data_IF_755493929348
#
_entry.id   IF_755493929348
#
_cell.length_a   1.000
_cell.length_b   1.000
_cell.length_c   1.000
_cell.angle_alpha   90.00
_cell.angle_beta   90.00
_cell.angle_gamma   90.00
#
_symmetry.space_group_name_H-M   'P 1'
#
loop_
_entity.id
_entity.type
_entity.pdbx_description
1 polymer ?
#
# COMPACT_ATOMS: atom_id res chain seq x y z
N UNK A 1 73.75 38.69 13.80
CA UNK A 1 72.37 38.06 14.24
C UNK A 1 70.73 38.85 13.60
N UNK A 2 70.63 37.67 13.28
CA UNK A 2 69.48 37.91 12.35
C UNK A 2 68.09 38.42 12.79
N UNK A 3 67.61 39.44 12.00
CA UNK A 3 65.57 39.92 12.30
C UNK A 3 65.35 39.94 10.83
N UNK A 4 64.70 38.76 11.33
CA UNK A 4 63.64 38.37 10.08
C UNK A 4 62.65 39.19 9.97
N UNK A 5 62.02 40.09 9.55
CA UNK A 5 60.63 41.08 8.42
C UNK A 5 59.73 39.41 8.56
N UNK A 6 58.87 39.43 9.40
CA UNK A 6 57.77 38.30 9.40
C UNK A 6 56.49 39.24 8.68
N UNK A 7 55.75 39.14 7.66
CA UNK A 7 54.57 39.60 7.04
C UNK A 7 53.14 38.81 7.92
N UNK A 8 52.39 39.41 8.92
CA UNK A 8 50.96 38.78 8.82
C UNK A 8 49.71 39.48 7.99
N UNK A 9 49.45 38.26 7.39
CA UNK A 9 48.79 38.06 6.47
C UNK A 9 47.25 37.74 7.70
N UNK A 10 46.55 39.03 7.38
CA UNK A 10 45.40 38.70 8.26
C UNK A 10 43.92 38.09 7.18
N UNK A 11 43.67 36.61 7.34
CA UNK A 11 42.70 36.27 7.30
C UNK A 11 41.14 36.55 7.48
N UNK A 12 40.37 37.07 6.57
CA UNK A 12 38.98 38.10 7.61
C UNK A 12 38.25 36.43 7.46
N UNK A 13 38.15 35.52 8.36
CA UNK A 13 36.96 34.67 7.83
C UNK A 13 35.45 35.37 8.32
N UNK A 14 34.96 35.49 6.98
CA UNK A 14 33.70 35.24 6.58
C UNK A 14 32.38 34.04 7.03
N UNK A 15 32.06 34.36 8.48
CA UNK A 15 30.99 33.35 8.61
C UNK A 15 29.71 33.83 7.81
N UNK A 16 29.57 33.12 6.76
CA UNK A 16 28.09 32.91 6.45
C UNK A 16 27.21 32.01 7.49
N UNK A 17 26.18 32.81 7.74
CA UNK A 17 25.28 32.39 8.25
C UNK A 17 24.03 32.14 7.14
N UNK A 18 24.48 30.75 7.34
CA UNK A 18 23.26 30.02 5.86
C UNK A 18 21.62 30.51 7.11
N UNK A 19 21.22 31.26 6.64
CA UNK A 19 19.85 31.34 6.85
C UNK A 19 19.31 29.65 6.64
N UNK A 20 18.90 28.92 7.43
CA UNK A 20 17.85 27.69 7.62
C UNK A 20 16.80 28.13 7.21
N UNK A 21 15.87 28.40 6.05
CA UNK A 21 14.99 28.52 5.57
C UNK A 21 13.58 27.16 6.24
N UNK A 22 13.36 28.18 7.32
CA UNK A 22 12.57 27.14 7.89
C UNK A 22 11.26 26.90 6.92
N UNK A 23 10.75 25.17 6.24
CA UNK A 23 9.64 25.43 5.38
C UNK A 23 8.48 25.58 6.17
N UNK A 24 7.71 26.69 5.66
CA UNK A 24 6.53 27.16 6.40
C UNK A 24 5.78 25.89 6.02
N UNK A 25 4.87 24.89 6.41
CA UNK A 25 4.30 23.82 6.07
C UNK A 25 2.59 24.21 5.98
N UNK A 26 2.24 24.99 5.12
CA UNK A 26 0.98 25.84 4.88
C UNK A 26 -0.34 24.17 5.01
N UNK A 27 -0.91 24.22 5.90
CA UNK A 27 -1.88 23.16 5.99
C UNK A 27 -2.97 22.89 4.50
N UNK A 28 -2.96 23.61 4.09
CA UNK A 28 -4.30 24.12 3.16
C UNK A 28 -3.73 24.45 1.22
N UNK A 29 -2.74 23.85 1.27
CA UNK A 29 -2.07 23.50 -0.09
C UNK A 29 -1.05 22.14 -0.36
N UNK A 30 -1.94 21.21 -1.28
CA UNK A 30 -1.08 20.24 -1.83
C UNK A 30 -0.04 21.01 -1.83
N UNK A 31 1.33 20.55 -1.94
CA UNK A 31 2.19 20.97 -3.24
C UNK A 31 2.89 19.59 -3.42
N UNK A 32 3.27 20.41 -4.66
CA UNK A 32 3.88 19.37 -5.85
C UNK A 32 5.35 19.74 -6.26
N UNK A 33 5.70 18.40 -6.12
CA UNK A 33 7.32 18.92 -6.65
C UNK A 33 7.28 17.70 -7.71
N UNK A 34 8.93 17.93 -8.27
CA UNK A 34 9.33 16.92 -9.16
C UNK A 34 9.93 15.31 -8.45
N UNK A 35 9.62 14.02 -8.46
CA UNK A 35 9.89 13.30 -7.83
C UNK A 35 11.67 12.42 -8.91
N UNK A 36 11.14 12.41 -10.03
CA UNK A 36 12.41 12.45 -11.03
C UNK A 36 12.04 11.75 -12.37
N UNK A 37 12.68 11.31 -13.45
CA UNK A 37 11.87 10.58 -14.71
C UNK A 37 12.29 8.89 -14.98
N UNK A 38 11.23 8.90 -15.09
CA UNK A 38 11.48 6.72 -15.78
C UNK A 38 12.48 6.59 -16.43
N UNK A 39 13.18 5.66 -16.88
CA UNK A 39 13.72 5.10 -17.57
C UNK A 39 13.60 5.38 -19.10
N UNK A 40 12.18 5.79 -19.65
CA UNK A 40 12.08 6.00 -20.70
C UNK A 40 11.54 7.68 -20.94
N UNK A 41 11.84 8.16 -19.87
CA UNK A 41 12.03 9.98 -19.86
C UNK A 41 10.37 10.51 -19.81
N UNK A 42 9.67 10.12 -18.93
CA UNK A 42 8.40 10.01 -18.42
C UNK A 42 8.39 10.33 -17.43
N UNK A 43 7.90 12.22 -16.79
CA UNK A 43 8.38 12.58 -15.25
C UNK A 43 7.39 12.29 -14.61
N UNK A 44 7.97 12.08 -13.42
CA UNK A 44 7.43 11.53 -12.20
C UNK A 44 7.47 12.90 -10.98
N UNK A 45 5.92 12.76 -10.73
CA UNK A 45 6.09 14.23 -9.64
C UNK A 45 5.03 13.40 -8.41
N UNK A 46 5.85 13.96 -6.99
CA UNK A 46 5.04 13.81 -5.54
C UNK A 46 4.10 14.43 -5.16
N UNK A 47 3.56 14.20 -4.98
CA UNK A 47 1.95 15.44 -4.50
C UNK A 47 2.40 14.82 -2.84
N UNK A 48 2.35 15.69 -2.01
CA UNK A 48 2.48 16.35 -0.90
C UNK A 48 1.32 17.22 0.17
N UNK A 49 0.41 16.81 1.09
CA UNK A 49 -0.92 17.14 1.89
C UNK A 49 -0.41 16.86 3.13
N UNK A 50 -1.15 18.00 4.11
CA UNK A 50 -1.10 17.50 5.54
C UNK A 50 -2.47 18.12 5.56
N UNK A 51 -2.48 17.27 7.41
CA UNK A 51 -3.66 18.02 7.74
C UNK A 51 -3.70 18.80 9.49
N UNK A 52 -4.46 19.57 9.88
CA UNK A 52 -4.33 20.37 11.22
C UNK A 52 -4.22 18.94 12.21
N UNK A 53 -4.53 18.11 12.32
CA UNK A 53 -4.21 16.75 13.02
C UNK A 53 -2.92 16.18 13.22
N UNK A 54 -2.05 16.69 12.54
CA UNK A 54 -1.10 16.26 12.34
C UNK A 54 -0.57 14.81 11.47
N UNK A 55 -1.26 14.73 10.54
CA UNK A 55 -1.12 13.64 9.80
C UNK A 55 -0.07 14.47 8.20
N UNK A 56 0.91 13.68 7.62
CA UNK A 56 1.19 14.44 6.24
C UNK A 56 1.47 13.10 5.33
N UNK A 57 0.61 12.93 4.35
CA UNK A 57 0.70 12.09 2.87
C UNK A 57 0.95 12.63 1.73
N UNK A 58 1.82 11.42 1.03
CA UNK A 58 2.78 11.59 -0.12
C UNK A 58 2.41 10.77 -1.14
N UNK A 59 2.66 11.23 -2.23
CA UNK A 59 2.38 9.97 -3.09
C UNK A 59 2.35 9.90 -4.59
N UNK A 60 3.31 9.61 -5.64
CA UNK A 60 4.36 9.68 -6.85
C UNK A 60 2.95 9.95 -7.45
N UNK A 61 3.12 9.93 -9.10
CA UNK A 61 2.60 9.89 -10.17
C UNK A 61 3.06 7.98 -10.75
N UNK A 62 3.86 7.50 -10.26
CA UNK A 62 4.38 6.12 -10.87
C UNK A 62 3.60 5.18 -10.04
N UNK A 63 3.07 4.01 -10.46
CA UNK A 63 1.99 3.40 -9.67
C UNK A 63 0.73 4.04 -8.75
N UNK A 64 0.58 5.42 -9.00
CA UNK A 64 -0.10 6.37 -7.83
C UNK A 64 0.61 5.72 -6.52
N UNK A 65 1.74 5.93 -6.28
CA UNK A 65 2.69 4.99 -4.95
C UNK A 65 2.78 6.25 -4.34
N UNK A 66 1.83 5.32 -3.12
CA UNK A 66 2.63 6.19 -1.74
C UNK A 66 3.52 6.02 -0.98
N UNK A 67 4.41 7.16 -0.90
CA UNK A 67 5.70 7.43 -0.71
C UNK A 67 5.80 7.62 1.05
N UNK A 68 5.00 8.37 1.35
CA UNK A 68 5.08 9.15 3.14
C UNK A 68 3.50 8.83 3.63
N UNK A 69 3.45 7.77 4.80
CA UNK A 69 2.44 8.13 5.60
C UNK A 69 3.32 8.74 6.82
N UNK A 70 2.91 9.91 7.47
CA UNK A 70 3.50 10.30 8.67
C UNK A 70 2.58 10.38 9.56
N UNK A 71 2.73 9.97 10.76
CA UNK A 71 1.36 9.80 12.03
C UNK A 71 1.98 10.65 13.65
N UNK A 72 1.46 10.79 14.33
CA UNK A 72 2.03 11.22 15.76
C UNK A 72 2.02 10.23 16.63
N UNK A 73 2.97 9.49 17.26
CA UNK A 73 3.05 8.86 18.08
C UNK A 73 2.78 9.15 19.33
N UNK A 74 2.76 8.55 21.04
CA UNK A 74 2.82 9.20 22.19
C UNK A 74 3.26 10.32 22.45
N UNK A 75 4.33 10.85 21.82
CA UNK A 75 5.29 11.55 22.42
C UNK A 75 5.17 12.99 21.42
N UNK A 76 4.32 12.59 21.02
CA UNK A 76 3.63 13.71 19.20
C UNK A 76 4.81 13.53 18.44
N UNK A 77 5.84 12.80 18.67
CA UNK A 77 6.70 12.78 17.74
C UNK A 77 5.97 12.06 15.99
N UNK A 78 5.79 12.75 15.06
CA UNK A 78 5.74 11.83 13.75
C UNK A 78 6.74 10.94 13.67
N UNK A 79 6.24 9.94 12.46
CA UNK A 79 7.25 8.72 12.02
C UNK A 79 6.57 8.40 11.08
N UNK A 80 7.32 8.45 9.52
CA UNK A 80 6.77 7.89 8.50
C UNK A 80 6.30 6.27 8.96
N UNK A 81 5.20 6.18 8.67
CA UNK A 81 4.86 4.14 8.90
C UNK A 81 4.62 3.60 7.83
N UNK A 82 4.93 4.13 6.60
CA UNK A 82 4.59 3.07 4.68
C UNK A 82 6.19 2.95 5.05
N UNK A 83 6.58 1.68 4.00
CA UNK A 83 8.14 1.59 4.05
C UNK A 83 7.68 1.89 2.51
N UNK A 84 8.64 2.51 1.57
CA UNK A 84 9.36 3.15 0.76
C UNK A 84 10.45 3.06 -0.01
N UNK A 85 10.69 2.99 -1.24
CA UNK A 85 11.96 2.97 -2.09
C UNK A 85 12.33 4.89 -2.09
N UNK A 86 13.38 5.46 -2.09
CA UNK A 86 14.22 6.57 -2.21
C UNK A 86 13.93 7.07 -3.87
N UNK A 87 13.95 6.68 -4.71
CA UNK A 87 14.09 7.58 -6.03
C UNK A 87 13.15 6.63 -6.90
N UNK A 88 12.97 7.15 -8.08
CA UNK A 88 12.43 6.48 -9.12
C UNK A 88 13.22 5.42 -10.06
N UNK A 89 14.27 5.53 -9.88
CA UNK A 89 15.15 4.11 -10.29
C UNK A 89 15.17 3.00 -9.30
N UNK A 90 14.81 2.96 -8.07
CA UNK A 90 14.59 2.41 -7.31
C UNK A 90 13.32 1.40 -7.17
N UNK A 91 12.39 2.20 -8.23
CA UNK A 91 10.81 1.82 -7.85
C UNK A 91 10.69 1.41 -9.34
N UNK A 92 11.82 1.58 -10.33
CA UNK A 92 11.72 0.88 -11.90
C UNK A 92 12.34 -0.53 -11.64
N UNK A 93 13.30 -0.76 -10.64
CA UNK A 93 14.40 -2.01 -10.68
C UNK A 93 13.42 -2.79 -9.88
N UNK A 94 13.06 -2.40 -8.50
CA UNK A 94 12.04 -3.52 -8.15
C UNK A 94 11.41 -4.85 -8.75
N UNK A 95 11.59 -5.57 -8.20
CA UNK A 95 10.43 -6.78 -8.23
C UNK A 95 9.32 -6.98 -7.77
N UNK A 96 9.05 -6.05 -6.09
CA UNK A 96 8.24 -6.53 -5.50
C UNK A 96 7.13 -4.95 -5.45
N UNK A 97 5.93 -5.41 -4.89
CA UNK A 97 5.00 -4.32 -5.60
C UNK A 97 4.85 -3.02 -4.17
N UNK A 98 4.96 -2.21 -4.38
CA UNK A 98 5.68 -0.77 -3.17
C UNK A 98 4.45 -0.05 -2.82
N UNK A 99 3.70 -0.08 -1.80
CA UNK A 99 2.66 0.91 -2.00
C UNK A 99 1.74 1.71 -2.63
N UNK A 100 1.76 0.70 -4.13
CA UNK A 100 1.60 0.99 -5.17
C UNK A 100 -0.25 1.00 -5.70
N UNK A 101 -1.27 1.49 -6.40
CA UNK A 101 -1.87 0.75 -6.96
C UNK A 101 -1.83 -0.35 -7.54
N UNK A 102 -2.27 -2.02 -7.31
CA UNK A 102 -2.59 -2.66 -8.14
C UNK A 102 -3.42 -2.44 -8.62
N UNK A 103 -3.66 -3.24 -9.80
CA UNK A 103 -4.05 -3.51 -11.23
C UNK A 103 -4.13 -4.25 -12.24
N UNK A 104 -5.13 -4.35 -13.16
CA UNK A 104 -6.33 -4.26 -13.07
C UNK A 104 -7.14 -5.60 -12.03
N UNK A 105 -6.49 -6.35 -11.77
CA UNK A 105 -6.85 -7.18 -10.37
C UNK A 105 -5.22 -7.56 -9.72
N UNK A 106 -6.26 -7.51 -8.42
CA UNK A 106 -5.02 -7.70 -7.12
C UNK A 106 -5.31 -9.33 -7.14
N UNK A 107 -4.08 -9.83 -6.30
CA UNK A 107 -3.95 -11.32 -6.03
C UNK A 107 -3.34 -12.06 -7.27
N UNK A 108 -4.00 -13.54 -6.98
CA UNK A 108 -3.55 -14.43 -8.33
C UNK A 108 -5.09 -14.56 -9.35
N UNK A 109 -4.85 -15.03 -10.57
CA UNK A 109 -5.90 -15.25 -11.30
C UNK A 109 -5.18 -17.00 -11.91
N UNK A 110 -6.00 -18.27 -11.38
CA UNK A 110 -5.42 -19.47 -12.00
C UNK A 110 -5.08 -19.31 -13.47
N UNK A 111 -4.39 -20.72 -13.90
CA UNK A 111 -3.97 -20.86 -15.21
C UNK A 111 -3.42 -19.35 -15.93
N UNK A 112 -3.18 -18.06 -15.44
CA UNK A 112 -3.39 -16.93 -16.18
C UNK A 112 -4.51 -16.99 -17.27
N UNK A 113 -5.61 -17.14 -17.00
CA UNK A 113 -6.79 -17.48 -17.56
C UNK A 113 -8.73 -17.31 -16.82
N UNK A 114 -9.32 -16.62 -17.59
CA UNK A 114 -10.60 -17.06 -17.00
C UNK A 114 -11.83 -16.64 -17.83
N UNK A 115 -12.92 -17.06 -17.99
CA UNK A 115 -14.10 -17.33 -18.88
C UNK A 115 -14.93 -15.87 -18.41
N UNK A 116 -15.56 -14.99 -19.31
CA UNK A 116 -16.28 -14.32 -19.11
C UNK A 116 -17.37 -14.07 -20.11
N UNK A 117 -18.72 -14.15 -19.82
CA UNK A 117 -19.67 -14.37 -21.21
C UNK A 117 -19.41 -15.76 -22.01
N UNK A 118 -18.81 -16.42 -21.81
CA UNK A 118 -18.53 -17.77 -22.69
C UNK A 118 -17.35 -17.33 -23.29
N UNK A 119 -16.46 -16.36 -23.12
CA UNK A 119 -15.32 -16.16 -24.11
C UNK A 119 -13.91 -16.09 -22.52
N UNK A 120 -12.97 -17.11 -23.45
CA UNK A 120 -11.75 -17.05 -22.40
C UNK A 120 -10.70 -16.21 -22.96
N UNK A 121 -10.40 -15.40 -21.52
CA UNK A 121 -9.08 -14.46 -22.05
C UNK A 121 -8.26 -14.93 -21.32
N UNK A 122 -7.15 -14.92 -21.81
CA UNK A 122 -5.48 -15.53 -21.89
C UNK A 122 -5.10 -14.13 -21.16
N UNK A 123 -4.54 -14.57 -20.21
CA UNK A 123 -3.06 -13.15 -19.22
C UNK A 123 -1.94 -13.47 -19.31
N UNK A 124 -1.15 -13.25 -19.01
CA UNK A 124 0.42 -13.13 -18.65
C UNK A 124 0.77 -13.77 -17.44
N UNK A 125 1.31 -14.83 -18.13
CA UNK A 125 1.56 -16.19 -17.33
C UNK A 125 2.82 -16.35 -16.67
N UNK A 126 2.41 -16.02 -15.04
CA UNK A 126 4.10 -15.78 -13.94
C UNK A 126 4.22 -16.95 -13.77
N UNK A 127 5.05 -17.10 -12.65
CA UNK A 127 5.95 -18.49 -11.79
C UNK A 127 4.47 -18.97 -11.66
N UNK A 128 4.82 -20.39 -11.79
CA UNK A 128 3.86 -21.47 -12.04
C UNK A 128 2.52 -21.57 -12.69
N UNK A 129 2.53 -20.98 -13.43
CA UNK A 129 1.29 -20.41 -14.76
C UNK A 129 0.30 -19.62 -14.01
N UNK A 130 0.36 -18.49 -13.29
CA UNK A 130 -0.68 -18.31 -12.58
C UNK A 130 -0.54 -16.67 -13.16
N UNK A 131 -1.15 -15.81 -13.21
CA UNK A 131 -1.16 -14.27 -13.39
C UNK A 131 -1.21 -13.44 -11.73
N UNK A 132 -0.20 -13.26 -11.02
CA UNK A 132 0.01 -12.68 -10.13
C UNK A 132 -0.22 -10.89 -10.32
N UNK A 133 -1.66 -10.25 -9.57
CA UNK A 133 -0.82 -8.90 -10.15
C UNK A 133 -1.32 -7.82 -11.35
N UNK A 134 -1.77 -8.95 -11.86
CA UNK A 134 -1.93 -8.69 -13.76
C UNK A 134 -0.59 -8.53 -14.91
N UNK A 135 0.15 -9.15 -13.90
CA UNK A 135 1.30 -9.28 -15.03
C UNK A 135 2.49 -8.40 -14.85
N UNK A 136 3.67 -8.36 -15.35
CA UNK A 136 4.63 -7.55 -15.91
C UNK A 136 4.60 -5.94 -15.61
N UNK A 137 3.41 -5.81 -16.48
CA UNK A 137 3.35 -4.13 -16.47
C UNK A 137 2.03 -3.94 -15.72
N UNK A 138 2.17 -4.10 -14.72
CA UNK A 138 0.90 -3.72 -13.40
C UNK A 138 0.40 -1.97 -13.73
N UNK A 139 -0.71 -2.37 -13.11
CA UNK A 139 -1.13 -0.32 -13.19
C UNK A 139 0.08 0.19 -12.15
N UNK A 140 0.93 -0.53 -11.26
CA UNK A 140 1.82 -0.27 -10.71
C UNK A 140 2.82 -0.01 -10.92
N UNK A 141 3.43 -0.27 -12.25
CA UNK A 141 4.58 0.00 -13.28
C UNK A 141 4.27 1.00 -14.21
N UNK A 142 3.54 2.26 -14.14
CA UNK A 142 2.43 3.10 -14.74
C UNK A 142 2.63 4.26 -14.44
N UNK A 143 3.37 6.15 -15.31
CA UNK A 143 2.84 6.81 -14.62
C UNK A 143 1.14 7.42 -14.91
N UNK A 144 0.49 7.74 -14.13
CA UNK A 144 -0.90 8.10 -13.72
C UNK A 144 -0.77 9.75 -14.47
N UNK A 145 -1.77 9.90 -14.74
CA UNK A 145 -2.50 11.13 -14.73
C UNK A 145 -2.57 11.81 -13.19
N UNK A 146 -2.55 12.98 -12.50
CA UNK A 146 -2.62 13.09 -11.22
C UNK A 146 -3.27 15.14 -11.39
N UNK A 147 -4.72 15.16 -10.49
CA UNK A 147 -5.07 16.00 -10.25
C UNK A 147 -5.23 16.16 -9.02
N UNK A 148 -4.44 17.27 -7.73
CA UNK A 148 -4.58 17.77 -7.04
C UNK A 148 -5.92 18.25 -6.71
N UNK A 149 -6.94 18.51 -5.10
CA UNK A 149 -7.56 18.95 -4.84
C UNK A 149 -7.23 19.53 -3.33
N UNK A 150 -8.06 20.59 -3.32
CA UNK A 150 -8.38 21.35 -2.15
C UNK A 150 -9.84 21.64 -1.63
N UNK A 151 -10.84 20.96 -0.93
CA UNK A 151 -11.75 21.37 -0.22
C UNK A 151 -12.25 21.73 1.05
N UNK A 152 -13.38 22.16 1.44
CA UNK A 152 -13.75 22.46 2.79
C UNK A 152 -13.58 21.51 3.95
N UNK A 153 -13.44 20.27 3.60
CA UNK A 153 -13.44 19.14 4.26
C UNK A 153 -12.25 18.31 4.31
N UNK A 154 -11.06 18.32 2.94
CA UNK A 154 -10.61 17.60 2.86
C UNK A 154 -9.19 18.20 1.63
N UNK A 155 -8.24 17.95 1.58
CA UNK A 155 -6.80 17.74 0.77
C UNK A 155 -6.59 16.44 -0.19
N UNK A 156 -5.59 16.50 -1.21
CA UNK A 156 -5.52 15.13 -1.56
C UNK A 156 -5.19 15.29 -2.88
N UNK A 157 -5.35 13.84 -3.70
CA UNK A 157 -4.85 13.69 -5.09
C UNK A 157 -5.64 12.61 -5.79
N UNK A 158 -6.40 13.11 -6.99
CA UNK A 158 -7.30 11.94 -8.00
C UNK A 158 -6.10 11.69 -8.91
N UNK A 159 -5.54 10.17 -8.94
CA UNK A 159 -4.36 9.61 -10.03
C UNK A 159 -5.92 9.07 -11.02
N UNK A 160 -5.35 9.10 -11.95
CA UNK A 160 -6.55 8.32 -13.33
C UNK A 160 -5.28 7.58 -14.14
N UNK A 161 -5.79 6.46 -14.36
CA UNK A 161 -5.43 5.53 -15.65
C UNK A 161 -6.47 5.16 -16.27
N UNK A 162 -6.13 5.37 -17.75
CA UNK A 162 -7.13 4.58 -18.76
C UNK A 162 -5.77 3.33 -19.32
N UNK A 163 -7.00 1.86 -18.85
CA UNK A 163 -6.33 1.21 -19.34
C UNK A 163 -6.94 0.52 -20.79
N UNK A 164 -6.64 0.35 -21.64
CA UNK A 164 -6.93 0.04 -22.86
C UNK A 164 -7.58 -1.51 -23.39
N UNK A 165 -8.89 -1.71 -24.08
CA UNK A 165 -9.11 -3.16 -24.33
C UNK A 165 -7.44 -3.96 -24.90
N UNK A 166 -7.95 -5.08 -24.27
CA UNK A 166 -6.96 -5.89 -24.08
C UNK A 166 -5.55 -5.49 -23.61
N UNK A 167 -5.73 -4.86 -22.68
CA UNK A 167 -4.28 -4.08 -21.89
C UNK A 167 -4.54 -5.53 -20.30
N UNK A 168 -2.78 -6.16 -20.65
CA UNK A 168 -2.62 -7.24 -20.22
C UNK A 168 -3.39 -8.26 -20.07
N UNK A 169 -4.18 -8.50 -21.36
CA UNK A 169 -5.26 -9.67 -21.80
C UNK A 169 -6.57 -9.07 -20.86
N UNK A 170 -6.56 -8.43 -20.51
CA UNK A 170 -8.16 -7.95 -19.91
C UNK A 170 -9.28 -7.29 -21.13
N UNK A 171 -10.24 -7.60 -20.90
CA UNK A 171 -10.96 -6.52 -22.19
C UNK A 171 -12.08 -5.78 -21.39
N UNK A 172 -11.81 -5.07 -22.47
CA UNK A 172 -12.54 -3.93 -22.29
C UNK A 172 -11.73 -2.64 -22.28
N UNK A 173 -11.75 -1.03 -22.66
CA UNK A 173 -11.09 -0.06 -22.23
C UNK A 173 -11.74 0.47 -20.76
N UNK A 174 -10.92 0.60 -19.63
CA UNK A 174 -11.33 1.04 -18.09
C UNK A 174 -10.48 2.10 -17.90
N UNK A 175 -11.39 2.97 -17.29
CA UNK A 175 -10.79 3.86 -16.65
C UNK A 175 -10.91 3.74 -15.12
N UNK A 176 -9.37 4.25 -14.81
CA UNK A 176 -9.75 4.18 -13.32
C UNK A 176 -9.34 5.28 -13.07
N UNK A 177 -10.11 5.45 -11.91
CA UNK A 177 -9.36 6.85 -10.81
C UNK A 177 -9.03 6.35 -9.19
N UNK A 178 -8.37 6.85 -8.86
CA UNK A 178 -7.72 6.39 -7.72
C UNK A 178 -7.52 8.00 -6.22
N UNK A 179 -8.34 8.22 -5.79
CA UNK A 179 -8.20 9.49 -4.54
C UNK A 179 -7.75 9.13 -3.54
N UNK A 180 -6.66 9.96 -3.10
CA UNK A 180 -6.45 9.64 -1.73
C UNK A 180 -6.62 11.44 -0.85
N UNK A 181 -7.75 10.89 -0.13
CA UNK A 181 -8.01 11.65 0.21
C UNK A 181 -7.81 11.56 2.14
N UNK A 182 -7.27 13.15 2.56
CA UNK A 182 -7.05 13.56 4.03
C UNK A 182 -7.68 14.27 4.44
N UNK A 183 -8.86 14.15 5.21
CA UNK A 183 -10.15 14.82 5.69
C UNK A 183 -8.63 15.78 6.69
N UNK A 184 -9.13 17.15 6.74
CA UNK A 184 -8.78 18.29 7.31
C UNK A 184 -8.38 17.97 8.96
N UNK A 185 -9.54 17.13 9.80
CA UNK A 185 -9.94 17.25 11.05
C UNK A 185 -9.32 15.64 11.54
N UNK A 186 -9.24 14.81 11.00
CA UNK A 186 -9.30 13.40 11.08
C UNK A 186 -7.69 13.13 10.76
N UNK A 187 -6.72 12.49 11.46
CA UNK A 187 -5.70 11.22 10.70
C UNK A 187 -6.53 10.35 10.58
N UNK A 188 -7.01 10.28 8.91
CA UNK A 188 -7.17 9.41 8.13
C UNK A 188 -7.22 9.16 6.44
N UNK A 189 -6.45 8.40 6.28
CA UNK A 189 -6.68 8.54 4.53
C UNK A 189 -7.33 7.60 4.11
N UNK A 190 -8.20 7.96 3.41
CA UNK A 190 -9.08 7.57 2.34
C UNK A 190 -8.54 7.03 0.96
N UNK A 191 -8.31 6.11 0.92
CA UNK A 191 -8.15 5.30 -0.45
C UNK A 191 -9.49 5.09 -0.99
N UNK A 192 -10.31 6.04 -2.42
CA UNK A 192 -11.13 5.41 -3.22
C UNK A 192 -10.87 5.14 -4.40
N UNK A 193 -11.86 3.85 -4.71
CA UNK A 193 -11.20 3.38 -6.26
C UNK A 193 -12.89 4.03 -7.06
N UNK A 194 -12.61 4.65 -7.88
CA UNK A 194 -13.68 4.61 -9.08
C UNK A 194 -12.87 3.69 -10.40
N UNK A 195 -14.27 2.80 -11.18
CA UNK A 195 -14.04 2.48 -12.59
C UNK A 195 -15.58 2.60 -13.05
N UNK A 196 -15.01 2.43 -14.31
CA UNK A 196 -15.98 2.09 -15.46
C UNK A 196 -15.49 1.22 -16.99
N UNK A 197 -16.11 0.35 -17.58
CA UNK A 197 -15.71 0.07 -18.61
C UNK A 197 -16.70 0.26 -19.52
N UNK A 198 -16.41 0.16 -20.98
CA UNK A 198 -17.25 0.27 -22.11
C UNK A 198 -17.80 -1.44 -22.46
N UNK A 199 -16.87 -2.37 -22.05
CA UNK A 199 -17.01 -3.37 -22.00
C UNK A 199 -17.20 -4.53 -20.70
N UNK A 200 -18.19 -6.09 -20.69
CA UNK A 200 -17.63 -6.53 -19.89
C UNK A 200 -16.44 -7.28 -19.59
N UNK A 201 -15.74 -6.84 -18.05
CA UNK A 201 -14.38 -7.11 -17.33
C UNK A 201 -14.29 -7.46 -16.26
N UNK A 202 -13.05 -7.89 -15.52
CA UNK A 202 -13.03 -8.66 -13.94
C UNK A 202 -12.21 -7.21 -13.73
N UNK A 203 -12.45 -6.79 -12.42
CA UNK A 203 -11.85 -5.32 -11.97
C UNK A 203 -11.40 -6.00 -10.01
N UNK A 204 -10.22 -5.64 -9.86
CA UNK A 204 -10.01 -6.09 -7.99
C UNK A 204 -8.43 -5.39 -7.48
N UNK A 205 -9.07 -3.98 -7.67
CA UNK A 205 -8.00 -2.75 -7.53
C UNK A 205 -7.56 -2.86 -5.85
N UNK A 206 -6.64 -2.72 -5.48
CA UNK A 206 -5.75 -2.49 -3.55
C UNK A 206 -4.81 -1.56 -4.04
N UNK A 207 -4.54 -1.47 -2.73
CA UNK A 207 -2.83 -0.68 -2.69
C UNK A 207 -2.24 -1.59 -1.62
N UNK A 208 -1.01 -1.59 -2.18
CA UNK A 208 -0.31 -2.79 -1.95
C UNK A 208 1.09 -2.12 -0.57
N UNK A 209 0.28 -1.33 0.40
CA UNK A 209 1.10 -0.65 1.36
C UNK A 209 1.65 -1.74 2.59
N UNK A 210 3.38 -1.43 2.09
CA UNK A 210 3.57 -2.06 3.78
C UNK A 210 4.09 -1.41 4.72
N UNK A 211 3.26 -1.15 6.07
CA UNK A 211 3.47 -0.65 7.36
C UNK A 211 4.13 -1.00 8.25
N UNK A 212 4.83 0.01 8.94
CA UNK A 212 5.14 -0.27 10.51
C UNK A 212 5.00 0.78 11.25
N UNK A 213 4.20 0.42 12.09
CA UNK A 213 3.94 1.44 12.90
C UNK A 213 4.86 2.01 13.80
N UNK A 214 5.77 1.24 14.68
CA UNK A 214 6.62 1.77 14.64
C UNK A 214 8.05 2.72 14.27
N UNK A 215 7.73 2.86 12.91
CA UNK A 215 8.58 3.58 12.06
C UNK A 215 9.08 2.64 10.97
N UNK A 216 8.77 3.27 9.81
CA UNK A 216 8.94 2.42 8.35
C UNK A 216 10.80 1.89 8.41
N UNK A 217 11.40 2.84 8.80
CA UNK A 217 12.92 2.23 9.09
C UNK A 217 12.97 1.55 10.34
N UNK A 218 12.13 0.75 11.05
CA UNK A 218 12.19 -0.09 11.82
C UNK A 218 12.46 -2.00 11.12
N UNK A 219 13.36 -2.63 12.40
CA UNK A 219 13.77 -3.55 11.84
C UNK A 219 12.55 -4.89 11.62
N UNK A 220 11.68 -5.04 12.16
CA UNK A 220 10.36 -6.21 12.42
C UNK A 220 9.17 -5.63 12.81
N UNK A 221 7.89 -5.81 12.20
CA UNK A 221 6.53 -6.04 13.20
C UNK A 221 6.40 -6.77 14.08
N UNK A 222 7.19 -7.42 14.80
CA UNK A 222 6.98 -8.46 15.48
C UNK A 222 6.08 -7.65 16.91
N UNK A 223 6.32 -6.63 17.54
CA UNK A 223 5.93 -5.65 18.79
C UNK A 223 4.58 -5.58 18.24
N UNK A 224 3.58 -5.95 17.12
CA UNK A 224 2.69 -5.37 16.55
C UNK A 224 1.40 -6.20 17.23
N UNK A 225 0.44 -5.77 17.09
CA UNK A 225 -0.43 -6.79 17.73
C UNK A 225 -1.86 -6.82 16.91
N UNK A 226 -1.95 -7.58 15.89
CA UNK A 226 -2.89 -7.38 15.12
C UNK A 226 -4.52 -8.63 15.15
N UNK A 227 -5.44 -7.53 14.88
CA UNK A 227 -6.72 -8.13 15.02
C UNK A 227 -7.37 -8.07 13.75
N UNK A 228 -8.18 -8.82 13.44
CA UNK A 228 -8.75 -8.95 11.88
C UNK A 228 -9.83 -9.22 11.97
N UNK A 229 -11.36 -8.54 11.69
CA UNK A 229 -12.31 -9.06 12.21
C UNK A 229 -13.08 -10.31 10.77
N UNK A 230 -12.06 -11.35 10.62
CA UNK A 230 -12.59 -12.24 9.68
C UNK A 230 -12.52 -13.33 10.64
N UNK A 231 -14.32 -14.35 10.46
CA UNK A 231 -14.25 -16.28 10.88
C UNK A 231 -13.90 -17.08 9.87
N UNK A 232 -13.85 -16.53 8.66
CA UNK A 232 -13.23 -17.54 7.78
C UNK A 232 -11.91 -16.64 6.83
N UNK A 233 -11.43 -18.03 6.21
CA UNK A 233 -10.14 -18.04 5.21
C UNK A 233 -9.94 -18.27 4.22
N UNK A 234 -9.43 -18.42 3.26
CA UNK A 234 -9.44 -18.43 1.81
C UNK A 234 -8.44 -19.74 1.44
N UNK A 235 -8.85 -21.45 1.67
CA UNK A 235 -7.82 -22.35 1.48
C UNK A 235 -7.61 -22.68 0.24
N UNK A 236 -6.20 -22.16 0.11
CA UNK A 236 -5.45 -22.21 -0.96
C UNK A 236 -4.68 -23.66 -1.57
N UNK A 237 -4.10 -23.95 -2.69
CA UNK A 237 -3.08 -25.23 -3.05
C UNK A 237 -1.51 -24.34 -3.09
N UNK A 238 -1.08 -25.83 -3.27
CA UNK A 238 0.45 -25.32 -3.07
C UNK A 238 1.40 -24.07 -4.26
N UNK A 239 0.10 -23.80 -5.37
CA UNK A 239 0.42 -22.66 -6.04
C UNK A 239 0.04 -21.44 -5.22
N UNK A 240 -0.37 -21.32 -4.44
CA UNK A 240 -1.30 -20.16 -3.08
C UNK A 240 -2.46 -19.91 -4.74
N UNK A 241 -3.47 -20.36 -5.20
CA UNK A 241 -4.58 -20.33 -5.77
C UNK A 241 -5.99 -21.06 -4.88
N UNK A 242 -6.78 -20.11 -4.15
CA UNK A 242 -8.09 -20.61 -4.00
C UNK A 242 -8.23 -21.99 -4.73
N UNK A 243 -8.68 -22.42 -3.25
CA UNK A 243 -9.66 -23.85 -4.04
C UNK A 243 -10.80 -23.87 -3.81
N UNK A 244 -11.29 -22.79 -4.06
CA UNK A 244 -12.82 -22.20 -3.72
C UNK A 244 -13.78 -22.92 -2.29
N UNK A 245 -12.74 -22.96 -1.46
CA UNK A 245 -13.24 -23.69 0.07
C UNK A 245 -13.22 -22.39 1.33
N UNK A 246 -13.86 -21.80 1.75
CA UNK A 246 -13.65 -21.11 2.91
C UNK A 246 -13.65 -21.71 4.42
N UNK A 247 -12.22 -22.03 4.67
CA UNK A 247 -12.41 -22.20 6.03
C UNK A 247 -12.50 -21.70 7.36
N UNK A 248 -12.89 -22.26 8.67
CA UNK A 248 -13.14 -21.03 9.74
C UNK A 248 -11.65 -20.77 10.13
N UNK A 249 -11.26 -19.23 11.05
CA UNK A 249 -10.40 -19.05 11.10
C UNK A 249 -10.23 -19.80 12.96
N UNK A 250 -10.81 -20.43 13.40
CA UNK A 250 -11.32 -21.03 14.97
C UNK A 250 -10.26 -22.28 15.25
N UNK A 251 -9.34 -21.98 16.01
CA UNK A 251 -8.00 -22.74 16.41
C UNK A 251 -7.16 -23.07 15.10
N UNK A 252 -6.98 -21.67 14.63
CA UNK A 252 -5.63 -22.29 13.34
C UNK A 252 -5.05 -20.93 13.87
N UNK A 253 -3.61 -20.77 13.03
CA UNK A 253 -2.80 -19.13 13.07
C UNK A 253 -3.66 -18.39 13.08
N UNK A 254 -4.41 -18.37 12.02
CA UNK A 254 -5.43 -17.38 11.34
C UNK A 254 -6.44 -16.74 12.15
N UNK A 255 -6.61 -17.37 13.51
CA UNK A 255 -7.65 -16.92 14.44
C UNK A 255 -7.32 -15.47 15.43
N UNK A 256 -7.03 -14.55 14.08
CA UNK A 256 -7.01 -13.03 14.34
C UNK A 256 -8.05 -12.57 14.67
N UNK A 257 -8.95 -12.89 15.30
CA UNK A 257 -10.39 -12.26 15.82
C UNK A 257 -9.93 -11.09 16.91
N UNK A 258 -9.20 -11.38 17.53
CA UNK A 258 -8.48 -11.00 19.20
C UNK A 258 -7.36 -10.13 18.85
N UNK A 259 -6.80 -9.14 19.48
CA UNK A 259 -5.18 -8.42 18.94
C UNK A 259 -4.68 -9.84 19.84
N UNK A 260 -3.78 -9.94 18.82
CA UNK A 260 -2.54 -10.79 18.35
C UNK A 260 -1.38 -10.44 18.44
N UNK A 261 -0.56 -10.87 19.64
CA UNK A 261 1.18 -10.30 18.93
C UNK A 261 1.81 -11.21 17.83
N UNK A 262 2.41 -10.42 17.30
CA UNK A 262 3.05 -11.58 16.06
C UNK A 262 4.43 -11.80 16.24
N UNK A 263 4.80 -11.37 17.15
CA UNK A 263 6.33 -12.31 17.42
C UNK A 263 6.41 -13.87 17.62
N UNK A 264 5.46 -14.27 18.23
CA UNK A 264 5.14 -15.95 18.60
C UNK A 264 5.14 -16.51 16.97
N UNK A 265 4.37 -15.99 16.35
CA UNK A 265 3.95 -16.92 15.07
C UNK A 265 5.14 -16.45 13.55
N UNK A 266 5.81 -15.24 13.74
CA UNK A 266 6.67 -15.23 12.79
C UNK A 266 7.93 -16.16 12.94
N UNK A 267 8.35 -16.87 14.59
CA UNK A 267 8.95 -17.46 14.33
C UNK A 267 8.28 -19.20 14.52
N UNK A 268 6.90 -19.33 14.56
CA UNK A 268 6.37 -20.29 14.28
C UNK A 268 6.73 -21.14 13.16
N UNK A 269 6.84 -22.84 13.39
CA UNK A 269 6.38 -23.77 12.57
C UNK A 269 5.31 -24.20 11.88
N UNK A 270 4.08 -23.42 11.86
CA UNK A 270 2.89 -23.94 11.67
C UNK A 270 2.36 -23.72 10.23
N UNK A 271 2.13 -25.27 9.90
CA UNK A 271 1.86 -25.59 8.80
C UNK A 271 0.96 -24.92 7.75
N UNK A 272 -0.07 -23.82 8.60
CA UNK A 272 -0.77 -22.90 7.36
C UNK A 272 0.58 -22.01 7.24
N UNK A 273 0.90 -21.39 7.87
CA UNK A 273 2.50 -20.62 8.06
C UNK A 273 3.91 -20.91 7.14
N UNK A 274 3.88 -21.90 7.49
CA UNK A 274 5.20 -22.11 6.83
C UNK A 274 5.11 -22.39 5.39
N UNK A 275 4.85 -22.31 4.39
CA UNK A 275 4.58 -22.24 2.73
C UNK A 275 5.03 -21.22 2.64
N UNK A 276 4.83 -19.95 3.38
CA UNK A 276 4.87 -18.33 2.99
C UNK A 276 5.98 -17.77 4.18
N UNK A 277 6.50 -18.73 4.72
CA UNK A 277 7.37 -18.10 5.91
C UNK A 277 6.74 -16.87 6.79
N UNK A 278 5.33 -17.17 7.24
CA UNK A 278 4.97 -15.66 7.82
C UNK A 278 2.86 -15.64 7.05
N UNK A 279 2.76 -14.95 7.45
CA UNK A 279 0.82 -14.42 6.95
C UNK A 279 1.31 -14.25 5.23
N UNK A 280 0.51 -14.80 4.30
CA UNK A 280 0.24 -14.46 3.37
C UNK A 280 -1.06 -15.09 2.75
N UNK A 281 -2.39 -14.49 3.65
CA UNK A 281 -3.45 -15.04 3.64
C UNK A 281 -4.53 -14.27 3.13
N UNK A 282 -5.75 -14.73 2.33
CA UNK A 282 -6.94 -14.06 2.57
C UNK A 282 -7.95 -14.49 3.19
N UNK A 283 -8.19 -13.23 3.99
CA UNK A 283 -9.06 -13.46 4.98
C UNK A 283 -10.30 -13.07 4.98
N UNK A 284 -11.48 -13.72 5.20
CA UNK A 284 -12.99 -13.30 4.85
C UNK A 284 -13.57 -12.34 6.26
N UNK A 285 -14.08 -11.07 5.66
CA UNK A 285 -14.49 -10.01 6.16
C UNK A 285 -16.21 -10.83 6.36
N UNK A 286 -16.94 -10.43 8.10
CA UNK A 286 -18.06 -10.44 7.86
C UNK A 286 -19.09 -9.70 7.47
N UNK A 287 -20.17 -9.97 6.20
CA UNK A 287 -21.10 -9.21 5.27
C UNK A 287 -21.37 -8.03 5.85
N UNK A 288 -21.35 -7.04 5.21
CA UNK A 288 -21.99 -5.36 6.00
C UNK A 288 -22.36 -4.34 4.61
N UNK A 289 -23.14 -3.74 4.71
CA UNK A 289 -23.85 -2.66 4.18
C UNK A 289 -22.61 -1.25 4.05
N UNK A 290 -22.20 -1.06 3.38
CA UNK A 290 -20.72 0.16 3.58
C UNK A 290 -19.49 -0.42 4.01
N UNK A 291 -19.22 0.67 4.57
CA UNK A 291 -18.06 0.42 5.45
C UNK A 291 -17.92 -0.17 6.64
N UNK A 292 -17.04 -0.71 7.05
CA UNK A 292 -16.86 -1.50 8.34
C UNK A 292 -15.46 -2.19 8.55
N UNK A 293 -14.82 -2.04 9.67
CA UNK A 293 -14.07 -2.49 10.58
C UNK A 293 -12.99 -3.63 9.92
N UNK A 294 -12.30 -3.62 9.18
CA UNK A 294 -11.72 -4.90 9.04
C UNK A 294 -10.66 -5.43 9.88
N UNK A 295 -9.93 -4.25 10.15
CA UNK A 295 -8.65 -5.00 10.99
C UNK A 295 -8.10 -3.91 12.42
N UNK A 296 -7.75 -3.75 13.23
CA UNK A 296 -7.11 -3.06 14.17
C UNK A 296 -5.51 -3.95 14.59
N UNK A 297 -4.55 -2.41 14.38
CA UNK A 297 -3.19 -2.76 14.73
C UNK A 297 -2.29 -1.84 15.48
N UNK A 298 -1.68 -2.24 16.54
CA UNK A 298 -1.14 -1.67 17.46
C UNK A 298 0.13 -2.00 17.57
N UNK A 299 0.80 -0.94 17.95
CA UNK A 299 2.48 -0.89 17.71
C UNK A 299 2.39 -0.24 19.40
N UNK A 300 2.68 -0.94 20.68
CA UNK A 300 2.56 -0.33 22.05
C UNK A 300 4.22 1.11 22.37
N UNK A 301 5.20 0.71 21.40
CA UNK A 301 6.36 1.15 21.90
C UNK A 301 6.26 2.72 21.35
N UNK A 302 5.68 3.06 20.34
CA UNK A 302 5.47 4.41 19.50
C UNK A 302 3.79 4.92 20.05
N UNK A 303 3.00 4.04 20.83
CA UNK A 303 1.79 4.12 20.64
C UNK A 303 0.82 4.10 19.77
N UNK A 304 1.54 4.29 18.54
CA UNK A 304 0.31 4.45 17.54
C UNK A 304 -0.97 3.22 17.26
N UNK A 305 -1.98 3.46 16.91
CA UNK A 305 -2.90 2.52 16.25
C UNK A 305 -3.36 2.71 14.73
N UNK A 306 -3.53 1.63 14.19
CA UNK A 306 -4.18 2.12 13.22
C UNK A 306 -5.45 0.93 12.88
N UNK A 307 -6.52 1.38 12.54
CA UNK A 307 -7.74 0.81 12.19
C UNK A 307 -7.92 1.08 10.77
N UNK A 308 -7.90 -0.29 9.77
CA UNK A 308 -8.43 -0.76 8.87
C UNK A 308 -10.08 -0.64 8.81
N UNK A 309 -10.67 0.32 8.01
CA UNK A 309 -12.11 0.39 7.42
C UNK A 309 -12.35 0.10 5.55
N UNK A 310 -13.27 -0.94 5.80
CA UNK A 310 -13.20 -0.67 4.11
C UNK A 310 -14.76 -1.55 3.93
N UNK A 311 -15.08 -1.18 2.11
CA UNK A 311 -15.97 -1.35 1.43
C UNK A 311 -15.33 -3.25 1.11
N UNK A 312 -14.85 -3.44 0.88
CA UNK A 312 -14.10 -4.40 0.16
C UNK A 312 -14.79 -6.21 0.83
N UNK A 313 -15.02 -6.64 0.42
CA UNK A 313 -15.54 -8.70 1.32
C UNK A 313 -14.32 -9.00 1.92
N UNK A 314 -12.88 -9.29 1.81
CA UNK A 314 -11.81 -9.46 1.94
C UNK A 314 -10.41 -8.19 2.78
N UNK A 315 -9.96 -9.25 3.29
CA UNK A 315 -7.99 -8.81 3.35
C UNK A 315 -7.29 -9.73 2.40
N UNK A 316 -6.28 -9.22 1.93
CA UNK A 316 -4.92 -9.81 1.94
C UNK A 316 -3.71 -9.34 3.21
N UNK A 317 -4.02 -10.75 4.46
CA UNK A 317 -2.87 -9.94 5.23
C UNK A 317 -1.18 -11.00 4.56
N UNK A 318 -0.50 -9.96 4.62
CA UNK A 318 0.79 -10.37 4.29
C UNK A 318 2.05 -9.64 5.59
N UNK A 319 2.65 -10.51 5.86
CA UNK A 319 3.65 -10.17 6.86
C UNK A 319 5.27 -9.66 6.73
N UNK A 320 5.20 -9.32 5.36
CA UNK A 320 6.58 -8.79 4.81
C UNK A 320 7.60 -9.89 4.53
N UNK A 321 6.95 -11.15 4.15
CA UNK A 321 7.77 -12.11 3.93
C UNK A 321 8.70 -12.31 3.10
N UNK A 322 8.56 -11.78 1.72
CA UNK A 322 9.52 -11.10 0.67
C UNK A 322 10.81 -10.55 0.70
N UNK A 323 10.47 -9.79 1.77
CA UNK A 323 11.73 -8.94 2.05
C UNK A 323 13.07 -9.64 2.74
N UNK A 324 13.94 -9.37 2.25
CA UNK A 324 15.26 -10.12 2.61
C UNK A 324 16.99 -9.21 2.78
N UNK A 325 16.73 -7.80 3.02
CA UNK A 325 17.43 -6.56 3.40
C UNK A 325 18.39 -6.87 2.38
N UNK A 326 18.08 -6.86 0.97
CA UNK A 326 18.89 -6.22 0.04
C UNK A 326 18.16 -4.87 -0.33
N UNK A 327 16.85 -4.65 -0.39
CA UNK A 327 15.89 -3.28 -1.02
C UNK A 327 16.44 -2.14 0.08
N UNK A 328 17.34 -1.29 0.05
CA UNK A 328 17.02 -0.06 0.79
C UNK A 328 16.23 1.10 0.71
N UNK A 329 15.45 1.08 2.04
CA UNK A 329 14.45 2.39 1.74
C UNK A 329 14.71 3.90 1.66
N UNK A 330 13.52 4.38 1.71
CA UNK A 330 14.12 6.08 1.82
C UNK A 330 14.56 6.08 2.87
N UNK A 331 14.62 5.60 4.33
CA UNK A 331 14.88 6.12 5.17
C UNK A 331 16.55 5.92 5.25
N UNK A 332 16.88 4.89 4.24
CA UNK A 332 18.82 4.46 4.18
C UNK A 332 18.51 3.35 5.38
N UNK A 333 17.65 2.49 5.07
CA UNK A 333 18.25 1.60 6.05
C UNK A 333 17.50 0.41 5.12
N UNK A 334 18.00 -0.96 4.79
CA UNK A 334 17.41 -2.30 4.64
C UNK A 334 16.72 -2.85 5.12
N UNK A 335 15.17 -3.08 4.41
CA UNK A 335 14.33 -3.85 4.97
C UNK A 335 14.47 -5.18 5.22
N UNK A 336 14.59 -5.95 6.05
CA UNK A 336 14.82 -7.45 6.45
C UNK A 336 13.33 -7.75 6.43
N UNK A 337 13.40 -9.47 6.66
CA UNK A 337 12.08 -9.82 6.47
C UNK A 337 11.62 -9.60 7.58
N UNK A 338 9.98 -9.53 7.33
CA UNK A 338 8.97 -8.69 8.16
C UNK A 338 9.00 -7.19 8.56
N UNK A 339 9.74 -6.80 7.93
CA UNK A 339 9.93 -5.29 8.33
C UNK A 339 8.56 -4.63 8.06
N UNK A 340 7.76 -4.80 7.45
CA UNK A 340 6.74 -4.36 7.20
C UNK A 340 5.46 -5.26 7.12
N UNK A 341 4.24 -4.73 7.38
CA UNK A 341 3.36 -5.62 7.00
C UNK A 341 1.85 -5.18 6.25
N UNK A 342 1.46 -5.76 5.23
CA UNK A 342 0.32 -5.39 4.31
C UNK A 342 -1.44 -5.54 4.36
N UNK A 343 -1.95 -4.97 4.54
CA UNK A 343 -3.21 -5.29 4.94
C UNK A 343 -4.43 -5.17 3.42
N UNK A 344 -3.95 -5.65 2.55
CA UNK A 344 -5.00 -5.46 1.02
C UNK A 344 -6.21 -5.34 1.71
N UNK A 345 -7.16 -4.51 1.01
CA UNK A 345 -8.62 -4.85 1.28
C UNK A 345 -9.26 -4.85 0.12
N UNK A 346 -9.65 -6.14 -0.65
CA UNK A 346 -9.52 -6.64 -2.05
C UNK A 346 -11.16 -7.22 -2.29
N UNK A 347 -11.17 -8.13 -3.43
CA UNK A 347 -12.01 -9.35 -3.13
C UNK A 347 -11.03 -10.35 -3.56
N UNK A 348 -11.76 -11.67 -3.43
CA UNK A 348 -10.88 -12.80 -2.83
C UNK A 348 -9.86 -13.11 -4.06
N UNK A 349 -8.80 -13.41 -4.44
CA UNK A 349 -7.84 -14.18 -5.52
C UNK A 349 -8.79 -15.32 -6.14
N UNK A 350 -8.86 -14.95 -7.43
CA UNK A 350 -9.11 -16.17 -8.51
C UNK A 350 -10.35 -16.10 -8.38
N UNK A 351 -11.71 -14.70 -8.10
CA UNK A 351 -12.95 -14.69 -8.02
C UNK A 351 -13.00 -15.38 -9.57
N UNK A 352 -13.03 -14.63 -10.80
CA UNK A 352 -13.37 -14.95 -12.42
C UNK A 352 -13.22 -16.31 -12.45
N UNK A 353 -12.94 -17.40 -11.50
CA UNK A 353 -12.81 -18.68 -11.67
C UNK A 353 -13.19 -18.92 -10.97
N UNK A 354 -14.12 -18.76 -9.45
CA UNK A 354 -14.61 -18.92 -8.75
C UNK A 354 -16.26 -18.51 -8.24
N UNK A 355 -17.29 -19.54 -8.63
CA UNK A 355 -18.30 -18.55 -8.83
C UNK A 355 -19.12 -18.38 -7.37
N UNK A 356 -18.53 -19.51 -6.59
CA UNK A 356 -18.58 -19.26 -4.93
C UNK A 356 -18.19 -17.87 -4.49
N UNK A 357 -17.55 -16.93 -4.75
CA UNK A 357 -16.79 -16.38 -4.43
C UNK A 357 -17.79 -15.00 -4.63
N UNK A 358 -17.79 -13.81 -4.33
CA UNK A 358 -17.92 -12.24 -4.54
C UNK A 358 -17.10 -12.12 -5.97
N UNK A 359 -18.07 -11.81 -6.58
CA UNK A 359 -18.14 -11.33 -8.12
C UNK A 359 -17.31 -10.04 -8.48
N UNK A 360 -16.47 -10.08 -9.03
CA UNK A 360 -15.97 -9.05 -9.76
C UNK A 360 -15.94 -8.41 -11.09
N UNK A 361 -16.86 -8.66 -11.63
CA UNK A 361 -17.45 -8.34 -13.04
C UNK A 361 -17.38 -6.80 -12.95
N UNK A 362 -17.22 -6.34 -14.01
CA UNK A 362 -18.05 -4.83 -14.01
C UNK A 362 -18.54 -4.83 -15.74
N UNK A 363 -19.38 -4.52 -15.43
CA UNK A 363 -20.33 -4.18 -16.74
C UNK A 363 -20.73 -2.62 -17.43
N UNK A 364 -20.79 -2.59 -18.81
CA UNK A 364 -21.48 -1.55 -19.55
C UNK A 364 -22.39 -0.77 -18.54
N UNK A 365 -22.43 0.47 -18.27
CA UNK A 365 -23.60 1.01 -17.70
C UNK A 365 -23.23 1.07 -16.28
N UNK A 366 -22.36 0.24 -15.48
CA UNK A 366 -22.15 0.02 -14.23
C UNK A 366 -21.21 0.78 -13.89
N UNK A 367 -20.78 0.86 -12.21
CA UNK A 367 -19.39 1.53 -12.03
C UNK A 367 -18.76 1.47 -10.76
N UNK A 368 -17.82 0.86 -10.65
CA UNK A 368 -16.96 0.22 -9.69
C UNK A 368 -16.90 0.94 -8.85
N UNK A 369 -17.37 0.46 -7.45
CA UNK A 369 -16.73 1.84 -6.36
C UNK A 369 -16.20 0.83 -5.26
N UNK A 370 -15.20 1.05 -4.63
CA UNK A 370 -14.68 0.83 -3.47
C UNK A 370 -14.05 1.95 -2.35
N UNK A 371 -13.83 2.10 -1.37
CA UNK A 371 -13.16 2.64 -0.13
C UNK A 371 -12.31 1.53 0.89
N UNK A 372 -11.27 2.14 0.97
CA UNK A 372 -10.32 1.89 2.16
C UNK A 372 -10.26 3.18 2.81
N UNK A 373 -10.27 3.26 4.51
CA UNK A 373 -9.98 4.13 5.53
C UNK A 373 -8.83 3.86 6.39
N UNK A 374 -7.65 4.13 6.24
CA UNK A 374 -6.52 4.08 7.07
C UNK A 374 -6.86 4.77 8.20
N UNK A 375 -7.54 5.01 9.24
CA UNK A 375 -7.41 5.43 10.67
C UNK A 375 -6.39 5.15 11.94
N UNK A 376 -5.84 6.42 11.79
CA UNK A 376 -4.22 6.62 12.89
C UNK A 376 -4.98 7.18 13.91
N UNK A 377 -4.77 6.67 14.99
CA UNK A 377 -4.73 7.12 16.55
C UNK A 377 -3.83 6.66 17.86
N UNK A 378 -3.25 7.17 18.60
CA UNK A 378 -2.96 7.29 19.54
C UNK A 378 -3.49 6.47 20.69
N UNK A 379 -3.08 5.06 21.33
CA UNK A 379 -3.21 4.42 21.95
C UNK A 379 -3.52 5.60 23.34
N UNK A 380 -4.45 5.40 24.00
CA UNK A 380 -4.13 5.67 25.39
C UNK A 380 -3.37 4.83 26.80
N UNK A 381 -2.28 5.96 27.69
CA UNK A 381 -1.39 5.01 28.21
C UNK A 381 -2.61 4.62 29.39
N UNK A 382 -1.80 3.13 29.17
CA UNK A 382 -2.57 1.85 30.46
C UNK A 382 -1.96 2.44 31.78
#
# INVERSE_FOLDING_TARGET
MAVTLRWAASTIAVLALGACATVTDTPDAVRTEAFGQTATGQPVERYSFANAAGMRVSAITYGATLTTVEVPGRSGQRANVILSLPDIAAYEQTQRRWASVIGRYAGRIADARFTLDGVTYALEAGRNGVTLHSGSDGYDRRVWAATPFHDVRSSGVVFRLDSRDGDQGFPGHLRLEVTYRLPHRRNELHVEYRARSNTATVINPTNHGFFNLAGAGSDSIGSHRVAIAADRYAETDNRKIPTGRLLPVTGTALDLQRPTLLAPWLAARDPLLAPSNGFDHSLVLSPAHGTRLAATVDEPTSGRRLEILTTEPSVQFNSGNGFDGTEVGAEGIAYPRHAGFAIETQHLPDSPNQPGFPSTVLRPGQEFRSLTIYRFSVMSAR
#
